data_IF_015851292894
#
_entry.id   IF_015851292894
#
_cell.length_a   1.000
_cell.length_b   1.000
_cell.length_c   1.000
_cell.angle_alpha   90.00
_cell.angle_beta   90.00
_cell.angle_gamma   90.00
#
_symmetry.space_group_name_H-M   'P 1'
#
loop_
_entity.id
_entity.type
_entity.pdbx_description
1 polymer ?
#
# COMPACT_ATOMS: atom_id res chain seq x y z
N UNK A 1 -22.72 2.06 -5.48
CA UNK A 1 -23.67 2.16 -6.28
C UNK A 1 -24.18 0.68 -6.62
N UNK A 2 -25.86 1.05 -7.07
CA UNK A 2 -26.48 -0.38 -7.31
C UNK A 2 -26.06 -0.68 -8.77
N UNK A 3 -25.26 -0.53 -9.53
CA UNK A 3 -25.04 -0.43 -10.62
C UNK A 3 -23.28 0.27 -11.61
N UNK A 4 -22.52 -0.42 -12.18
CA UNK A 4 -21.59 0.19 -12.78
C UNK A 4 -22.27 1.47 -13.33
N UNK A 5 -22.97 1.95 -13.74
CA UNK A 5 -23.55 2.72 -14.76
C UNK A 5 -24.29 4.49 -13.50
N UNK A 6 -24.38 4.30 -12.37
CA UNK A 6 -24.54 4.46 -11.64
C UNK A 6 -23.37 5.21 -10.84
N UNK A 7 -22.54 4.32 -10.78
CA UNK A 7 -20.97 4.77 -10.41
C UNK A 7 -20.54 5.76 -11.13
N UNK A 8 -20.23 5.19 -12.31
CA UNK A 8 -20.25 5.86 -13.73
C UNK A 8 -20.70 7.63 -13.44
N UNK A 9 -21.82 7.84 -13.11
CA UNK A 9 -22.25 9.35 -13.56
C UNK A 9 -22.29 9.41 -11.79
N UNK A 10 -22.41 8.80 -10.57
CA UNK A 10 -21.80 9.84 -9.59
C UNK A 10 -20.48 10.37 -9.81
N UNK A 11 -19.42 9.59 -10.43
CA UNK A 11 -18.11 10.23 -10.42
C UNK A 11 -18.22 11.26 -11.11
N UNK A 12 -18.82 11.54 -12.17
CA UNK A 12 -18.78 12.68 -13.12
C UNK A 12 -19.79 14.26 -12.06
N UNK A 13 -20.16 13.92 -11.17
CA UNK A 13 -20.66 14.73 -10.16
C UNK A 13 -19.82 14.92 -8.72
N UNK A 14 -18.29 14.31 -8.84
CA UNK A 14 -17.57 14.43 -7.55
C UNK A 14 -16.81 15.65 -8.00
N UNK A 15 -16.54 17.10 -7.12
CA UNK A 15 -15.50 17.72 -6.97
C UNK A 15 -15.02 17.43 -6.48
N UNK A 16 -13.49 17.58 -6.62
CA UNK A 16 -12.31 17.45 -5.84
C UNK A 16 -11.70 19.01 -5.61
N UNK A 17 -11.48 19.82 -4.51
CA UNK A 17 -10.64 20.50 -4.32
C UNK A 17 -9.31 19.91 -4.54
N UNK A 18 -8.37 20.17 -4.76
CA UNK A 18 -6.91 19.80 -5.03
C UNK A 18 -6.16 21.32 -4.61
N UNK A 19 -4.99 21.04 -3.46
CA UNK A 19 -3.60 21.96 -3.28
C UNK A 19 -3.41 20.65 -3.73
N UNK A 20 -2.18 21.79 -4.78
CA UNK A 20 -0.95 21.09 -5.59
C UNK A 20 0.05 21.50 -4.58
N UNK A 21 0.89 20.52 -4.19
CA UNK A 21 2.26 20.59 -3.48
C UNK A 21 3.25 20.48 -4.97
N UNK A 22 4.66 21.04 -4.41
CA UNK A 22 5.33 20.83 -5.17
C UNK A 22 6.10 19.34 -5.26
N UNK A 23 6.17 18.56 -6.85
CA UNK A 23 6.44 17.30 -6.44
C UNK A 23 8.14 17.42 -6.03
N UNK A 24 8.90 16.23 -5.96
CA UNK A 24 9.94 15.59 -5.82
C UNK A 24 10.10 14.46 -6.22
N UNK A 25 10.52 13.95 -7.39
CA UNK A 25 10.58 13.18 -8.51
C UNK A 25 11.91 11.95 -8.74
N UNK A 26 13.10 12.89 -8.12
CA UNK A 26 14.52 12.38 -7.72
C UNK A 26 14.96 12.29 -6.51
N UNK A 27 16.28 11.53 -6.20
CA UNK A 27 17.39 11.46 -4.93
C UNK A 27 17.45 12.74 -4.56
N UNK A 28 18.23 12.97 -5.46
CA UNK A 28 19.09 14.67 -5.83
C UNK A 28 17.98 15.78 -4.94
N UNK A 29 16.45 15.96 -5.62
CA UNK A 29 15.53 16.92 -5.11
C UNK A 29 15.35 16.65 -3.74
N UNK A 30 15.41 15.36 -3.39
CA UNK A 30 14.76 15.31 -2.12
C UNK A 30 15.58 15.17 -0.81
N UNK A 31 17.41 15.06 -1.45
CA UNK A 31 18.29 15.68 -0.55
C UNK A 31 18.53 16.86 -0.07
N UNK A 32 18.53 17.99 -1.28
CA UNK A 32 18.31 18.96 -1.44
C UNK A 32 17.14 19.58 -0.57
N UNK A 33 15.96 18.85 -0.70
CA UNK A 33 14.64 19.58 0.03
C UNK A 33 14.47 18.92 1.08
N UNK A 34 15.58 17.97 1.70
CA UNK A 34 15.59 17.42 3.14
C UNK A 34 14.01 16.95 3.01
N UNK A 35 13.43 16.08 2.26
CA UNK A 35 12.18 15.59 2.30
C UNK A 35 12.82 14.30 2.57
N UNK A 36 12.47 13.51 3.81
CA UNK A 36 12.80 11.63 3.31
C UNK A 36 11.49 11.57 4.69
N UNK A 37 11.12 10.17 3.97
CA UNK A 37 10.31 9.54 4.30
C UNK A 37 10.22 8.99 5.84
N UNK A 38 11.31 8.70 7.13
CA UNK A 38 11.78 7.93 7.77
C UNK A 38 12.84 8.84 8.63
N UNK A 39 13.11 8.75 9.55
CA UNK A 39 14.70 8.92 10.16
C UNK A 39 15.82 8.03 9.53
N UNK A 40 17.18 8.53 9.95
CA UNK A 40 18.14 8.19 9.31
C UNK A 40 18.50 6.96 10.12
N UNK A 41 18.78 6.15 9.14
CA UNK A 41 19.26 4.37 10.23
C UNK A 41 20.87 4.16 10.06
N UNK A 42 21.56 3.74 10.81
CA UNK A 42 22.94 3.21 10.93
C UNK A 42 23.43 2.18 11.43
N UNK A 43 23.70 1.35 10.46
CA UNK A 43 23.90 0.53 10.81
C UNK A 43 25.68 -0.12 10.71
N UNK A 44 26.38 -0.27 11.66
CA UNK A 44 27.49 -0.43 11.62
C UNK A 44 28.06 -1.71 12.14
N UNK A 45 29.18 -2.42 12.03
CA UNK A 45 29.96 -3.47 12.71
C UNK A 45 31.19 -3.96 12.46
N UNK A 46 32.18 -3.93 13.46
CA UNK A 46 33.18 -4.33 13.31
C UNK A 46 34.07 -2.34 12.99
N UNK A 47 35.17 -2.14 12.64
CA UNK A 47 35.75 -0.96 12.19
C UNK A 47 35.60 -1.01 10.71
N UNK A 48 35.36 -0.34 9.92
CA UNK A 48 35.25 0.09 8.90
C UNK A 48 36.51 1.14 8.33
N UNK A 49 36.56 1.77 8.67
CA UNK A 49 38.03 3.04 8.57
C UNK A 49 39.14 2.10 8.23
N UNK A 50 39.35 1.67 9.45
CA UNK A 50 40.77 0.59 9.40
C UNK A 50 40.72 -0.50 8.83
N UNK A 51 39.94 -1.30 7.97
CA UNK A 51 39.57 -2.69 7.23
C UNK A 51 39.73 -1.57 5.58
N UNK A 52 39.08 -0.38 5.94
CA UNK A 52 38.62 0.25 4.14
C UNK A 52 40.46 0.82 4.17
N UNK A 53 41.01 1.23 4.86
CA UNK A 53 42.67 1.89 5.28
C UNK A 53 43.54 0.77 4.96
N UNK A 54 43.17 -0.46 5.20
CA UNK A 54 44.14 -1.41 5.17
C UNK A 54 44.08 -2.81 4.08
N UNK A 55 42.87 -2.25 3.27
CA UNK A 55 42.20 -3.27 1.96
C UNK A 55 43.66 -3.36 1.03
N UNK A 56 43.80 -4.42 0.53
CA UNK A 56 44.97 -4.57 -0.72
C UNK A 56 44.32 -4.19 -2.03
N UNK A 57 42.75 -4.34 -2.13
CA UNK A 57 42.13 -3.78 -3.25
C UNK A 57 40.98 -2.92 -2.95
N UNK A 58 40.83 -2.11 -3.51
CA UNK A 58 39.12 -1.19 -3.19
C UNK A 58 38.68 -0.90 -4.51
N UNK A 59 37.48 -1.06 -4.78
CA UNK A 59 36.62 -0.74 -5.39
C UNK A 59 35.45 0.07 -5.63
N UNK A 60 35.53 1.46 -6.27
CA UNK A 60 34.18 2.32 -5.76
C UNK A 60 33.66 3.01 -6.84
N UNK A 61 32.29 2.87 -6.81
CA UNK A 61 31.34 3.03 -8.69
C UNK A 61 29.95 3.19 -8.12
N UNK A 62 29.16 3.38 -9.31
CA UNK A 62 27.70 3.92 -8.54
C UNK A 62 26.86 2.89 -9.76
N UNK A 63 25.90 2.20 -8.71
CA UNK A 63 25.07 1.22 -9.31
C UNK A 63 23.71 1.99 -9.49
N UNK A 64 23.21 2.17 -10.88
CA UNK A 64 21.21 2.14 -10.95
C UNK A 64 20.58 1.43 -11.73
N UNK A 65 19.61 1.33 -10.48
CA UNK A 65 18.74 0.31 -11.14
C UNK A 65 17.24 0.61 -11.05
N UNK A 66 16.73 0.99 -12.21
CA UNK A 66 14.74 1.34 -11.99
C UNK A 66 14.23 0.77 -11.23
N UNK A 67 12.92 1.20 -10.66
CA UNK A 67 11.40 0.73 -10.06
C UNK A 67 10.90 -0.41 -10.94
N UNK A 68 10.92 -1.09 -10.26
CA UNK A 68 10.28 -2.40 -11.10
C UNK A 68 8.62 -2.78 -10.71
N UNK A 69 7.91 -2.74 -11.54
CA UNK A 69 6.11 -3.48 -11.21
C UNK A 69 6.44 -5.04 -10.79
N UNK A 70 6.10 -5.43 -9.88
CA UNK A 70 5.64 -6.85 -9.22
C UNK A 70 5.13 -7.96 -10.28
N UNK A 71 3.86 -6.86 -11.20
CA UNK A 71 3.17 -7.46 -11.88
C UNK A 71 2.47 -8.41 -12.03
N UNK A 72 1.82 -9.09 -10.71
CA UNK A 72 1.16 -9.86 -10.36
C UNK A 72 -0.22 -9.97 -11.35
N UNK A 73 -0.68 -11.23 -11.70
CA UNK A 73 -1.87 -11.62 -12.25
C UNK A 73 -3.45 -11.09 -11.92
N UNK A 74 -3.78 -10.98 -10.17
CA UNK A 74 -4.57 -10.76 -9.81
C UNK A 74 -4.39 -9.23 -9.66
N UNK A 75 -4.92 -8.36 -9.76
CA UNK A 75 -4.88 -7.12 -9.57
C UNK A 75 -5.33 -6.97 -7.78
N UNK A 76 -5.29 -6.03 -7.30
CA UNK A 76 -5.63 -5.77 -5.62
C UNK A 76 -7.49 -5.55 -5.29
N UNK A 77 -7.91 -6.48 -4.55
CA UNK A 77 -9.13 -6.87 -4.82
C UNK A 77 -9.10 -6.85 -3.23
N UNK A 78 -10.69 -6.69 -2.65
CA UNK A 78 -11.14 -6.62 -1.03
C UNK A 78 -13.03 -6.78 -1.53
N UNK A 79 -13.43 -7.59 -0.05
CA UNK A 79 -14.81 -7.09 0.15
C UNK A 79 -14.68 -7.28 1.78
N UNK A 80 -15.72 -6.44 1.84
CA UNK A 80 -15.91 -6.24 3.37
C UNK A 80 -17.36 -6.16 3.98
N UNK A 81 -17.94 -6.31 4.98
CA UNK A 81 -19.47 -6.88 5.38
C UNK A 81 -19.24 -6.67 6.91
N UNK A 82 -20.22 -6.16 7.45
CA UNK A 82 -20.93 -5.99 8.58
C UNK A 82 -21.22 -7.72 8.96
N UNK A 83 -20.76 -7.75 10.43
CA UNK A 83 -21.14 -8.92 11.05
C UNK A 83 -22.21 -8.93 12.00
N UNK A 84 -22.85 -9.84 13.19
CA UNK A 84 -24.13 -9.85 13.60
C UNK A 84 -24.04 -8.84 14.83
N UNK A 85 -22.40 -9.07 15.47
CA UNK A 85 -21.70 -8.20 16.80
C UNK A 85 -21.62 -6.94 16.31
N UNK A 86 -21.63 -6.41 15.22
CA UNK A 86 -20.77 -5.02 15.13
C UNK A 86 -19.11 -5.31 14.61
N UNK A 87 -18.70 -6.92 14.47
CA UNK A 87 -17.29 -6.70 13.88
C UNK A 87 -17.62 -6.92 12.37
N UNK A 88 -15.96 -6.66 11.89
CA UNK A 88 -16.18 -5.90 10.56
C UNK A 88 -15.36 -7.28 10.08
N UNK A 89 -16.11 -8.17 9.17
CA UNK A 89 -15.05 -9.10 7.89
C UNK A 89 -14.87 -8.57 7.01
N UNK A 90 -13.42 -9.00 6.47
CA UNK A 90 -12.68 -8.78 5.46
C UNK A 90 -12.09 -9.70 4.57
N UNK A 91 -12.36 -10.13 3.16
CA UNK A 91 -11.94 -10.77 2.75
C UNK A 91 -10.97 -10.14 1.64
N UNK A 92 -9.67 -10.22 1.66
CA UNK A 92 -8.73 -9.21 0.89
C UNK A 92 -7.86 -10.15 0.62
N UNK A 93 -7.10 -9.86 -0.57
CA UNK A 93 -6.23 -10.54 -1.80
C UNK A 93 -4.89 -10.04 -0.84
N UNK A 94 -4.15 -10.56 0.32
CA UNK A 94 -2.99 -9.78 0.74
C UNK A 94 -2.05 -11.37 1.11
N UNK A 95 -0.72 -10.22 1.45
CA UNK A 95 0.43 -11.55 1.72
C UNK A 95 0.31 -10.93 3.63
N UNK A 96 -0.25 -10.22 3.84
CA UNK A 96 -0.09 -9.74 5.33
C UNK A 96 -1.81 -9.38 5.92
N UNK A 97 -2.51 -10.10 6.34
CA UNK A 97 -3.99 -10.13 6.80
C UNK A 97 -3.61 -9.36 7.99
N UNK A 98 -2.61 -9.84 8.82
CA UNK A 98 -2.78 -9.11 10.15
C UNK A 98 -2.66 -7.36 9.60
N UNK A 99 -1.98 -7.29 9.30
CA UNK A 99 -1.62 -5.55 8.76
C UNK A 99 -2.94 -5.10 8.13
N UNK A 100 -3.71 -5.79 7.58
CA UNK A 100 -4.95 -5.20 7.08
C UNK A 100 -6.19 -5.27 8.46
N UNK A 101 -6.06 -6.48 9.28
CA UNK A 101 -6.77 -6.64 10.20
C UNK A 101 -6.98 -5.38 11.14
N UNK A 102 -5.38 -4.89 11.22
CA UNK A 102 -4.91 -3.87 12.47
C UNK A 102 -5.59 -2.43 11.79
N UNK A 103 -4.56 -1.83 10.34
CA UNK A 103 -5.58 -0.97 9.96
C UNK A 103 -6.74 -0.32 9.53
N UNK A 104 -7.83 -2.00 9.33
CA UNK A 104 -9.14 -1.19 9.33
C UNK A 104 -9.51 -1.73 10.00
N UNK A 105 -9.28 -1.95 11.97
CA UNK A 105 -9.72 -1.44 13.32
C UNK A 105 -9.42 -0.08 13.37
N UNK A 106 -7.77 0.18 12.98
CA UNK A 106 -7.71 1.68 13.14
C UNK A 106 -8.39 2.58 12.41
N UNK A 107 -8.69 2.35 10.93
CA UNK A 107 -9.52 3.31 10.33
C UNK A 107 -11.14 3.34 10.69
N UNK A 108 -11.31 2.60 11.49
CA UNK A 108 -12.77 2.16 12.09
C UNK A 108 -12.86 2.76 13.50
N UNK A 109 -11.84 3.33 14.34
CA UNK A 109 -11.76 3.39 15.52
C UNK A 109 -12.48 1.80 16.23
N UNK A 110 -12.27 0.66 15.88
CA UNK A 110 -12.49 -0.57 16.62
C UNK A 110 -11.33 -1.72 17.17
N UNK A 111 -11.52 -1.86 17.98
CA UNK A 111 -10.77 -2.72 18.64
C UNK A 111 -10.28 -3.67 17.34
N UNK A 112 -9.03 -4.29 17.72
CA UNK A 112 -7.96 -5.39 16.95
C UNK A 112 -9.60 -6.83 17.04
N UNK A 113 -9.83 -7.54 17.56
CA UNK A 113 -10.59 -8.14 17.73
C UNK A 113 -11.98 -7.91 17.24
N UNK A 114 -12.25 -6.38 17.09
CA UNK A 114 -13.40 -6.67 16.47
C UNK A 114 -13.35 -6.92 14.35
N UNK A 115 -12.15 -6.80 14.06
CA UNK A 115 -12.53 -7.19 12.66
C UNK A 115 -11.44 -8.80 12.36
N UNK A 116 -12.12 -9.08 11.06
CA UNK A 116 -11.73 -10.61 11.22
C UNK A 116 -11.59 -10.70 9.57
N UNK A 117 -10.10 -10.58 8.89
CA UNK A 117 -9.21 -10.57 7.66
C UNK A 117 -9.14 -12.01 7.67
N UNK A 118 -9.13 -12.51 6.33
CA UNK A 118 -9.30 -13.51 5.66
C UNK A 118 -8.84 -13.35 4.42
N UNK A 119 -7.20 -13.76 3.35
CA UNK A 119 -7.14 -13.84 2.96
C UNK A 119 -7.23 -15.17 2.17
N UNK A 120 -8.27 -15.97 1.45
CA UNK A 120 -8.53 -17.67 1.01
C UNK A 120 -7.46 -17.90 -0.14
N UNK A 121 -6.90 -16.99 -1.01
CA UNK A 121 -6.52 -17.62 -2.28
C UNK A 121 -5.74 -16.12 -2.66
N UNK A 122 -4.67 -16.01 -3.30
CA UNK A 122 -3.89 -14.84 -4.13
C UNK A 122 -3.50 -15.55 -5.22
N UNK A 123 -3.56 -14.84 -6.69
CA UNK A 123 -3.47 -14.83 -7.77
C UNK A 123 -2.16 -14.16 -7.62
N UNK A 124 -1.20 -14.37 -6.83
CA UNK A 124 0.41 -13.82 -7.41
C UNK A 124 0.30 -12.24 -6.54
N UNK A 125 1.68 -12.03 -5.80
CA UNK A 125 1.77 -10.51 -5.30
C UNK A 125 3.42 -10.40 -5.25
N UNK A 126 4.29 -11.05 -4.87
CA UNK A 126 5.63 -10.68 -5.35
C UNK A 126 6.42 -9.32 -4.41
N UNK A 127 5.53 -9.36 -2.99
CA UNK A 127 5.69 -8.66 -2.56
C UNK A 127 4.84 -7.28 -2.49
N UNK A 128 3.93 -7.19 -4.20
CA UNK A 128 3.03 -6.06 -4.66
C UNK A 128 1.62 -5.82 -3.23
N UNK A 129 1.64 -7.04 -2.34
CA UNK A 129 0.33 -7.19 -1.55
C UNK A 129 0.41 -7.07 -0.34
N UNK A 130 1.90 -6.75 0.27
CA UNK A 130 2.04 -6.45 1.73
C UNK A 130 1.43 -5.38 1.91
N UNK A 131 1.83 -4.60 1.91
CA UNK A 131 0.99 -3.51 2.52
C UNK A 131 0.06 -2.70 1.80
N UNK A 132 0.12 -2.58 0.40
CA UNK A 132 -0.76 -1.94 -0.66
C UNK A 132 -1.95 -2.39 -0.70
N UNK A 133 -2.26 -3.97 0.08
CA UNK A 133 -3.76 -4.19 0.04
C UNK A 133 -4.32 -3.76 1.08
N UNK A 134 -3.66 -3.29 1.87
CA UNK A 134 -4.62 -2.21 3.27
C UNK A 134 -5.43 -1.31 2.34
N UNK A 135 -5.13 -0.38 1.32
CA UNK A 135 -6.16 0.54 0.91
C UNK A 135 -7.19 0.08 0.18
N UNK A 136 -7.46 -0.87 -0.77
CA UNK A 136 -8.94 -1.43 -0.44
C UNK A 136 -9.51 -2.23 0.55
N UNK A 137 -8.61 -3.00 0.99
CA UNK A 137 -9.88 -3.09 2.02
C UNK A 137 -10.30 -2.40 3.10
N UNK A 138 -9.42 -0.99 3.44
CA UNK A 138 -10.15 0.09 3.79
C UNK A 138 -11.06 0.76 3.73
N UNK A 139 -10.98 0.86 2.33
CA UNK A 139 -11.93 1.75 1.78
C UNK A 139 -13.71 0.57 1.65
N UNK A 140 -13.44 -0.59 1.38
CA UNK A 140 -14.62 -1.49 1.51
C UNK A 140 -15.23 -1.87 2.72
N UNK A 141 -14.34 -1.92 3.87
CA UNK A 141 -14.28 -1.73 5.14
C UNK A 141 -15.29 -0.28 5.87
N UNK A 142 -14.86 0.71 5.14
CA UNK A 142 -15.72 2.44 5.49
C UNK A 142 -16.66 1.91 4.47
N UNK A 143 -17.68 1.84 3.48
CA UNK A 143 -18.29 1.75 2.73
C UNK A 143 -19.02 0.38 3.52
N UNK A 144 -18.98 -0.54 3.93
CA UNK A 144 -19.39 -1.38 4.35
C UNK A 144 -20.41 -1.01 5.37
N UNK A 145 -19.39 -0.20 6.28
CA UNK A 145 -20.11 0.22 7.76
C UNK A 145 -20.97 1.34 7.86
N UNK A 146 -20.40 1.80 6.83
CA UNK A 146 -21.44 3.05 6.59
C UNK A 146 -22.66 2.77 6.51
N UNK A 147 -22.69 1.99 5.34
CA UNK A 147 -23.38 1.72 4.50
C UNK A 147 -24.88 -0.18 5.14
N UNK A 148 -24.10 -0.43 5.88
CA UNK A 148 -24.61 -1.61 6.48
C UNK A 148 -24.60 -2.72 5.52
N UNK A 149 -23.77 -2.49 4.42
CA UNK A 149 -24.11 -3.68 3.22
C UNK A 149 -22.74 -3.74 2.79
N UNK A 150 -22.89 -5.07 1.99
CA UNK A 150 -22.02 -5.62 1.66
C UNK A 150 -20.59 -4.73 0.70
N UNK A 151 -20.03 -4.29 0.50
CA UNK A 151 -19.04 -3.60 -0.21
C UNK A 151 -17.53 -3.94 -0.73
N UNK A 152 -17.58 -4.23 -2.11
CA UNK A 152 -16.44 -4.96 -2.74
C UNK A 152 -15.72 -3.61 -3.77
N UNK A 153 -14.20 -3.83 -3.89
CA UNK A 153 -13.59 -3.21 -4.63
C UNK A 153 -12.87 -3.83 -5.11
N UNK A 154 -12.25 -3.99 -6.54
CA UNK A 154 -11.74 -4.48 -7.37
C UNK A 154 -10.51 -3.67 -7.73
N UNK A 155 -9.39 -3.57 -8.44
CA UNK A 155 -8.90 -2.38 -9.34
C UNK A 155 -8.94 -3.13 -10.55
N UNK A 156 -9.13 -2.56 -11.46
CA UNK A 156 -8.58 -2.71 -12.83
C UNK A 156 -6.84 -2.43 -13.35
N UNK A 157 -6.05 -3.64 -13.90
CA UNK A 157 -5.20 -3.69 -13.92
C UNK A 157 -4.55 -2.64 -14.30
N UNK A 158 -4.76 -1.50 -14.96
CA UNK A 158 -4.75 0.18 -14.80
C UNK A 158 -4.58 0.91 -13.65
N UNK A 159 -5.78 0.80 -13.17
CA UNK A 159 -5.70 1.38 -12.24
C UNK A 159 -4.77 0.91 -10.74
N UNK A 160 -4.47 -0.38 -10.83
CA UNK A 160 -3.99 -0.98 -10.04
C UNK A 160 -2.05 -0.78 -10.01
N UNK A 161 -1.96 -0.63 -11.28
CA UNK A 161 -0.37 -0.44 -12.57
C UNK A 161 -0.30 1.08 -11.69
N UNK A 162 -1.25 2.61 -11.66
CA UNK A 162 -1.13 3.44 -11.31
C UNK A 162 -1.24 3.51 -9.89
N UNK A 163 -1.49 3.23 -8.95
CA UNK A 163 -2.25 3.31 -7.36
C UNK A 163 -1.06 3.04 -6.46
N UNK A 164 -1.14 1.41 -6.93
CA UNK A 164 -0.37 0.99 -6.22
C UNK A 164 1.33 1.20 -6.20
N UNK A 165 2.34 1.04 -4.79
CA UNK A 165 3.93 1.10 -4.56
C UNK A 165 4.60 0.00 -5.95
N UNK A 166 5.74 0.27 -6.12
CA UNK A 166 6.36 -0.48 -6.96
C UNK A 166 7.81 -0.83 -6.14
N UNK A 167 8.41 -1.61 -6.49
CA UNK A 167 10.06 -2.07 -5.61
C UNK A 167 10.82 -0.57 -6.27
N UNK A 168 11.14 -0.33 -5.25
CA UNK A 168 12.06 1.37 -5.69
C UNK A 168 13.20 0.99 -6.24
N UNK A 169 13.31 2.11 -7.16
CA UNK A 169 14.69 2.56 -7.47
C UNK A 169 15.94 2.65 -6.58
N UNK A 170 17.20 1.82 -7.28
CA UNK A 170 18.58 2.22 -6.24
C UNK A 170 19.12 3.23 -7.14
#
# INVERSE_FOLDING_TARGET
>A
GESRKAIRHAKKKLRLEIEKLTPVFTIDEALTAQQFIGDSRVFKQGDFEKAWSTAEHTLAGTFVCGGQEQFYLESQAAIAWPGEHGEIHVHSSSQNPTEIQEVVAEALGLGFHEVVCVCKRMGGAFGGKETQAVIPAVMAALVATKTKRPARIAYTKDDDMRSTGKRHPY
#
